data_IF_112012306112
#
_entry.id   IF_112012306112
#
_cell.length_a   1.000
_cell.length_b   1.000
_cell.length_c   1.000
_cell.angle_alpha   90.00
_cell.angle_beta   90.00
_cell.angle_gamma   90.00
#
_symmetry.space_group_name_H-M   'P 1'
#
loop_
_entity.id
_entity.type
_entity.pdbx_description
1 polymer ?
#
# COMPACT_ATOMS: atom_id res chain seq x y z
N UNK A 1 26.78 8.54 6.84
CA UNK A 1 25.06 8.14 6.47
C UNK A 1 24.96 9.64 7.23
N UNK A 2 24.46 10.76 6.18
CA UNK A 2 24.10 11.78 6.33
C UNK A 2 22.86 12.29 6.63
N UNK A 3 22.10 13.10 7.02
CA UNK A 3 20.70 13.06 7.93
C UNK A 3 20.05 13.36 6.32
N UNK A 4 20.09 13.68 5.08
CA UNK A 4 19.41 13.25 3.72
C UNK A 4 18.65 11.63 3.79
N UNK A 5 20.38 10.90 3.99
CA UNK A 5 20.49 9.44 3.89
C UNK A 5 19.28 8.70 5.35
N UNK A 6 19.59 9.55 5.91
CA UNK A 6 18.43 8.76 7.07
C UNK A 6 16.55 9.05 6.89
N UNK A 7 16.61 10.23 6.25
CA UNK A 7 15.34 10.85 5.96
C UNK A 7 14.31 9.70 4.51
N UNK A 8 15.48 9.76 3.77
CA UNK A 8 15.53 8.43 2.78
C UNK A 8 14.88 7.31 3.35
N UNK A 9 15.68 6.50 3.95
CA UNK A 9 15.55 5.61 4.70
C UNK A 9 14.14 5.77 5.42
N UNK A 10 13.69 6.72 6.13
CA UNK A 10 12.59 7.24 7.11
C UNK A 10 11.41 7.38 6.08
N UNK A 11 11.72 7.63 4.78
CA UNK A 11 10.38 8.10 4.04
C UNK A 11 10.25 6.03 3.43
N UNK A 12 11.07 5.75 3.16
CA UNK A 12 10.86 4.29 2.85
C UNK A 12 10.21 3.49 4.01
N UNK A 13 10.23 3.61 5.21
CA UNK A 13 9.57 2.83 6.52
C UNK A 13 8.31 3.95 6.83
N UNK A 14 7.82 4.92 6.00
CA UNK A 14 6.90 4.98 5.76
C UNK A 14 5.23 4.12 4.72
N UNK A 15 6.50 4.45 3.83
CA UNK A 15 5.80 3.95 2.39
C UNK A 15 5.43 2.36 2.83
N UNK A 16 6.47 1.92 3.54
CA UNK A 16 5.98 0.43 3.67
C UNK A 16 4.88 0.13 4.90
N UNK A 17 5.04 1.35 5.69
CA UNK A 17 3.72 1.27 6.77
C UNK A 17 2.71 1.35 6.08
N UNK A 18 2.73 2.08 5.10
CA UNK A 18 1.42 2.39 4.39
C UNK A 18 0.98 1.16 3.30
N UNK A 19 1.97 0.48 3.02
CA UNK A 19 1.43 -0.22 1.81
C UNK A 19 1.04 -1.44 2.69
N UNK A 20 1.43 -2.52 4.26
CA UNK A 20 1.64 -3.19 5.04
C UNK A 20 -0.35 -3.04 5.60
N UNK A 21 -0.17 -1.74 5.92
CA UNK A 21 -1.59 -1.83 6.51
C UNK A 21 -2.78 -1.24 5.56
N UNK A 22 -2.58 -0.14 4.86
CA UNK A 22 -3.62 0.50 3.63
C UNK A 22 -3.84 -0.95 2.95
N UNK A 23 -2.69 -2.11 2.75
CA UNK A 23 -2.66 -3.28 1.80
C UNK A 23 -3.76 -3.98 1.93
N UNK A 24 -3.75 -4.48 3.26
CA UNK A 24 -4.89 -4.73 3.57
C UNK A 24 -6.44 -4.29 3.35
N UNK A 25 -6.61 -3.29 3.77
CA UNK A 25 -7.50 -2.26 3.97
C UNK A 25 -8.65 -2.12 2.36
N UNK A 26 -7.52 -1.90 1.59
CA UNK A 26 -7.88 -2.22 0.15
C UNK A 26 -8.25 -3.04 -0.31
N UNK A 27 -7.33 -4.34 -0.37
CA UNK A 27 -8.09 -5.51 -0.26
C UNK A 27 -9.39 -6.13 0.10
N UNK A 28 -9.50 -5.90 1.38
CA UNK A 28 -11.07 -6.10 2.71
C UNK A 28 -11.96 -5.16 1.27
N UNK A 29 -11.84 -3.88 0.45
CA UNK A 29 -12.66 -3.28 0.18
C UNK A 29 -12.85 -3.76 -1.38
N UNK A 30 -12.03 -4.38 -1.92
CA UNK A 30 -12.01 -5.68 -2.95
C UNK A 30 -12.69 -6.85 -3.18
N UNK A 31 -12.55 -7.26 -1.66
CA UNK A 31 -13.21 -8.78 -1.19
C UNK A 31 -14.84 -8.28 -1.10
N UNK A 32 -15.02 -7.41 -0.72
CA UNK A 32 -16.52 -7.06 -0.97
C UNK A 32 -17.59 -7.78 -2.17
N UNK A 33 -17.01 -7.62 -3.05
CA UNK A 33 -17.41 -7.83 -4.52
C UNK A 33 -17.32 -9.34 -4.63
N UNK A 34 -15.47 -9.60 -4.02
CA UNK A 34 -15.13 -11.12 -4.87
C UNK A 34 -15.46 -12.08 -3.85
N UNK A 35 -15.80 -12.00 -2.60
CA UNK A 35 -16.05 -13.11 -1.53
C UNK A 35 -17.37 -13.22 -0.54
N UNK A 36 -18.25 -11.97 -0.66
CA UNK A 36 -19.17 -11.53 0.08
C UNK A 36 -20.35 -12.48 -0.55
N UNK A 37 -21.34 -13.18 -0.10
CA UNK A 37 -22.35 -13.32 -0.99
C UNK A 37 -23.30 -12.73 -1.05
N UNK A 38 -23.84 -11.98 0.22
CA UNK A 38 -25.23 -11.40 0.78
C UNK A 38 -24.51 -10.01 1.67
N UNK A 39 -25.08 -8.68 1.77
CA UNK A 39 -25.08 -7.73 2.76
C UNK A 39 -24.21 -8.16 4.01
N UNK A 40 -25.13 -8.72 4.67
CA UNK A 40 -24.30 -9.75 6.15
C UNK A 40 -22.93 -9.75 5.69
N UNK A 41 -22.46 -10.86 5.17
CA UNK A 41 -21.05 -10.75 5.19
C UNK A 41 -20.48 -9.65 4.06
N UNK A 42 -20.63 -8.68 3.39
CA UNK A 42 -20.28 -7.23 3.21
C UNK A 42 -20.11 -6.74 4.48
N UNK A 43 -21.15 -6.38 5.41
CA UNK A 43 -20.42 -5.57 6.39
C UNK A 43 -19.92 -6.46 7.44
N UNK A 44 -20.08 -7.87 7.66
CA UNK A 44 -18.67 -8.76 8.21
C UNK A 44 -17.57 -7.85 7.65
N UNK A 45 -17.02 -7.67 6.48
CA UNK A 45 -15.50 -7.97 6.29
C UNK A 45 -15.67 -6.56 6.10
N UNK A 46 -16.29 -5.77 5.63
CA UNK A 46 -15.95 -4.26 6.41
C UNK A 46 -15.50 -3.84 7.65
N UNK A 47 -16.31 -4.48 8.55
CA UNK A 47 -16.36 -4.58 10.04
C UNK A 47 -15.25 -4.70 10.45
N UNK A 48 -14.06 -5.66 9.60
CA UNK A 48 -12.73 -5.74 10.35
C UNK A 48 -11.95 -4.93 10.31
N UNK A 49 -12.23 -3.67 9.35
CA UNK A 49 -11.15 -2.99 9.30
C UNK A 49 -12.02 -1.79 9.95
N UNK A 50 -13.03 -1.67 10.05
CA UNK A 50 -13.99 -0.57 10.93
C UNK A 50 -12.94 0.61 11.73
N UNK A 51 -12.48 -0.49 12.60
CA UNK A 51 -11.35 0.30 13.92
C UNK A 51 -10.42 0.91 13.72
N UNK A 52 -9.95 0.18 12.35
CA UNK A 52 -8.41 0.55 11.78
C UNK A 52 -8.15 1.68 10.31
N UNK A 53 -9.17 1.44 9.72
CA UNK A 53 -8.88 2.17 8.05
C UNK A 53 -8.53 3.27 8.51
N UNK A 54 -8.72 4.71 9.45
CA UNK A 54 -8.29 5.21 9.57
C UNK A 54 -6.99 5.82 9.95
N UNK A 55 -7.04 4.94 10.96
CA UNK A 55 -5.51 5.39 11.33
C UNK A 55 -4.52 4.78 10.35
N UNK A 56 -5.03 3.80 9.27
CA UNK A 56 -3.96 3.30 8.65
C UNK A 56 -3.58 4.39 7.40
N UNK A 57 -4.58 5.16 6.98
CA UNK A 57 -4.95 6.15 5.79
C UNK A 57 -3.98 7.29 6.01
N UNK A 58 -3.80 7.59 7.50
CA UNK A 58 -3.06 8.45 8.31
C UNK A 58 -0.99 8.06 7.76
N UNK A 59 -0.54 6.96 7.42
CA UNK A 59 0.39 6.89 7.11
C UNK A 59 1.36 7.41 5.76
N UNK A 60 -0.43 7.60 4.78
CA UNK A 60 -0.20 7.97 3.46
C UNK A 60 0.76 9.78 3.46
N UNK A 61 -0.48 10.52 4.27
CA UNK A 61 -0.20 11.73 4.82
C UNK A 61 0.93 11.69 5.65
N UNK A 62 1.79 11.13 6.48
CA UNK A 62 2.68 10.88 6.93
C UNK A 62 3.90 10.77 6.17
N UNK A 63 3.42 10.14 5.43
CA UNK A 63 4.31 9.51 4.42
C UNK A 63 4.80 10.72 2.92
N UNK A 64 3.86 11.51 2.94
CA UNK A 64 4.00 12.37 2.28
C UNK A 64 4.25 14.00 2.54
N UNK A 65 4.01 13.85 3.65
CA UNK A 65 3.97 15.44 4.52
C UNK A 65 5.96 15.35 5.13
N UNK A 66 6.13 14.22 5.37
CA UNK A 66 7.72 14.32 5.20
C UNK A 66 8.45 13.67 4.05
N UNK A 67 7.85 13.30 2.87
CA UNK A 67 8.34 13.84 1.56
C UNK A 67 9.04 15.37 1.20
N UNK A 68 7.65 15.84 1.68
CA UNK A 68 7.11 17.59 1.66
C UNK A 68 8.75 18.32 2.28
N UNK A 69 8.96 17.50 3.04
CA UNK A 69 9.69 18.69 4.45
C UNK A 69 10.83 18.33 4.15
N UNK A 70 11.45 16.75 3.81
CA UNK A 70 12.64 16.58 3.87
C UNK A 70 13.09 16.67 2.57
N UNK A 71 12.38 16.19 1.40
CA UNK A 71 12.94 16.63 0.04
C UNK A 71 11.47 17.37 -1.00
N UNK A 72 11.84 18.62 -0.57
CA UNK A 72 10.42 19.33 -1.65
C UNK A 72 10.79 19.45 -2.66
N UNK A 73 11.87 19.78 -3.67
CA UNK A 73 11.98 19.33 -5.04
C UNK A 73 11.36 18.04 -5.50
N UNK A 74 11.69 16.87 -4.77
CA UNK A 74 11.48 15.56 -5.05
C UNK A 74 9.86 16.11 -5.00
N UNK A 75 9.27 16.20 -3.48
CA UNK A 75 7.41 16.81 -3.69
C UNK A 75 6.87 17.38 -4.74
N UNK A 76 7.98 18.31 -5.07
CA UNK A 76 7.68 19.26 -6.55
C UNK A 76 7.34 18.70 -7.58
N UNK A 77 8.30 17.89 -7.99
CA UNK A 77 8.56 17.20 -9.23
C UNK A 77 7.22 15.98 -9.36
N UNK A 78 7.17 15.57 -8.09
CA UNK A 78 6.32 14.22 -8.25
C UNK A 78 5.15 15.06 -8.24
N UNK A 79 4.45 16.06 -7.67
CA UNK A 79 2.92 15.95 -7.69
C UNK A 79 3.02 16.94 -8.65
N UNK A 80 3.73 17.68 -9.35
CA UNK A 80 3.57 18.56 -11.04
C UNK A 80 3.27 17.21 -11.56
N UNK A 81 4.03 16.53 -11.85
CA UNK A 81 3.97 15.09 -12.91
C UNK A 81 3.37 14.05 -12.85
N UNK A 82 2.53 14.12 -11.84
CA UNK A 82 1.82 12.77 -11.12
C UNK A 82 0.52 13.28 -11.03
N UNK A 83 0.62 14.63 -11.10
CA UNK A 83 -0.84 14.79 -10.70
C UNK A 83 -2.22 14.43 -10.96
N UNK A 84 -2.72 14.03 -12.32
CA UNK A 84 -3.60 13.75 -12.06
C UNK A 84 -3.98 12.23 -11.41
N UNK A 85 -2.78 11.09 -11.77
CA UNK A 85 -3.24 10.28 -10.97
C UNK A 85 -3.36 10.05 -9.56
N UNK A 86 -2.28 11.23 -8.80
CA UNK A 86 -2.55 11.12 -7.19
C UNK A 86 -3.82 11.75 -7.09
N UNK A 87 -4.18 12.79 -7.83
CA UNK A 87 -5.68 13.69 -7.57
C UNK A 87 -6.61 12.58 -7.56
N UNK A 88 -6.15 11.61 -8.93
CA UNK A 88 -7.63 10.51 -8.81
C UNK A 88 -7.59 9.47 -7.65
N UNK A 89 -5.98 9.30 -6.93
CA UNK A 89 -6.43 8.42 -5.92
C UNK A 89 -7.01 9.05 -4.66
N UNK A 90 -6.53 10.42 -4.28
CA UNK A 90 -7.04 11.17 -2.99
C UNK A 90 -8.63 11.23 -3.48
N UNK A 91 -9.04 11.47 -4.69
CA UNK A 91 -10.88 11.54 -4.70
C UNK A 91 -11.15 9.49 -4.44
N UNK A 92 -10.71 8.84 -4.89
CA UNK A 92 -11.17 7.06 -4.68
C UNK A 92 -10.58 7.45 -2.96
N UNK A 93 -9.77 7.84 -2.71
CA UNK A 93 -9.99 8.11 -1.07
C UNK A 93 -10.47 8.37 0.10
N UNK A 94 -11.34 9.82 -0.40
CA UNK A 94 -12.17 10.72 0.22
C UNK A 94 -13.49 9.58 -0.08
N UNK A 95 -13.77 9.49 -1.15
CA UNK A 95 -15.48 8.92 -1.85
C UNK A 95 -15.11 7.74 -0.56
N UNK A 96 -13.91 6.86 -0.54
CA UNK A 96 -14.00 5.21 -0.01
C UNK A 96 -14.11 5.58 1.79
N UNK A 97 -13.99 6.69 2.09
CA UNK A 97 -14.04 6.89 3.68
C UNK A 97 -15.22 7.76 4.00
N UNK A 98 -15.91 8.33 3.04
CA UNK A 98 -17.24 9.01 3.10
C UNK A 98 -18.29 7.67 3.08
N UNK A 99 -17.55 6.39 1.95
CA UNK A 99 -18.44 5.61 1.71
C UNK A 99 -18.78 4.40 2.99
N UNK A 100 -18.02 4.03 3.97
CA UNK A 100 -17.62 3.70 4.54
C UNK A 100 -18.74 3.98 5.62
N UNK A 101 -18.52 5.27 6.10
CA UNK A 101 -19.57 6.14 7.37
C UNK A 101 -21.14 6.18 6.50
N UNK A 102 -21.13 6.38 5.54
CA UNK A 102 -22.48 6.37 4.52
C UNK A 102 -23.34 5.92 4.61
N UNK A 103 -22.65 4.50 4.28
CA UNK A 103 -23.49 3.08 3.64
C UNK A 103 -24.55 3.07 4.72
N UNK A 104 -24.38 2.94 6.00
CA UNK A 104 -25.31 2.60 7.26
C UNK A 104 -26.48 3.17 7.67
N UNK A 105 -26.10 4.60 7.12
CA UNK A 105 -27.33 5.83 7.40
C UNK A 105 -28.61 5.78 6.76
N UNK A 106 -28.55 4.29 5.80
CA UNK A 106 -29.96 4.46 5.41
C UNK A 106 -30.27 2.98 4.66
N UNK A 107 -31.59 2.62 5.38
CA UNK A 107 -32.17 1.00 5.26
C UNK A 107 -32.23 1.00 3.39
N UNK A 108 -32.49 1.72 2.46
CA UNK A 108 -32.45 1.98 1.21
C UNK A 108 -31.54 0.39 0.86
N UNK A 109 -32.06 -0.16 -0.10
CA UNK A 109 -31.35 -1.58 -0.75
C UNK A 109 -30.49 -0.74 -1.82
N UNK A 110 -30.86 0.45 -2.67
CA UNK A 110 -29.99 0.77 -4.02
C UNK A 110 -29.19 1.96 -3.10
N UNK A 111 -29.31 2.20 -2.32
CA UNK A 111 -28.64 3.36 -1.17
C UNK A 111 -27.30 2.40 -0.51
N UNK A 112 -27.49 1.54 -0.07
CA UNK A 112 -26.42 0.69 0.20
C UNK A 112 -25.39 0.17 -0.88
N UNK A 113 -26.26 -1.02 -1.86
CA UNK A 113 -25.63 -1.33 -3.04
C UNK A 113 -24.65 -0.28 -3.51
N UNK A 114 -25.50 0.96 -3.63
CA UNK A 114 -24.64 1.97 -4.84
C UNK A 114 -22.40 2.33 -3.67
N UNK A 115 -23.06 2.71 -2.41
CA UNK A 115 -21.75 2.50 -1.69
C UNK A 115 -20.57 2.06 -1.37
N UNK A 116 -21.62 0.09 -1.73
CA UNK A 116 -20.76 -0.82 -1.44
C UNK A 116 -19.82 -1.04 -2.91
N UNK A 117 -21.02 -0.73 -3.95
CA UNK A 117 -19.94 -0.49 -5.15
C UNK A 117 -18.81 0.74 -5.08
N UNK A 118 -18.97 1.52 -4.64
CA UNK A 118 -18.27 2.77 -4.36
C UNK A 118 -16.66 2.68 -3.46
N UNK A 119 -17.28 1.16 -2.63
CA UNK A 119 -16.21 0.63 -1.62
C UNK A 119 -15.11 -0.34 -2.46
N UNK A 120 -15.71 -0.65 -3.47
CA UNK A 120 -15.23 -1.93 -4.45
C UNK A 120 -14.24 -0.78 -5.72
N UNK A 121 -14.66 0.35 -6.05
CA UNK A 121 -14.08 0.69 -6.57
C UNK A 121 -13.09 1.63 -6.51
N UNK A 122 -13.30 2.36 -5.22
CA UNK A 122 -12.34 3.12 -5.14
C UNK A 122 -11.00 2.33 -4.18
N UNK A 123 -11.46 0.95 -3.51
CA UNK A 123 -10.00 0.26 -3.18
C UNK A 123 -9.84 -0.30 -4.19
N UNK A 124 -10.18 -0.88 -5.38
CA UNK A 124 -9.12 -1.46 -6.92
C UNK A 124 -8.73 -0.46 -7.20
N UNK A 125 -8.81 0.57 -7.33
CA UNK A 125 -8.67 1.87 -8.27
C UNK A 125 -7.22 2.27 -7.90
N UNK A 126 -6.96 2.70 -6.58
CA UNK A 126 -5.81 3.12 -5.84
C UNK A 126 -4.56 1.86 -5.31
N UNK A 127 -5.26 0.74 -5.37
CA UNK A 127 -4.83 -0.18 -5.04
C UNK A 127 -3.53 -0.67 -5.99
N UNK A 128 -4.01 -0.22 -7.55
CA UNK A 128 -3.98 -0.89 -8.97
C UNK A 128 -2.72 0.73 -9.16
N UNK A 129 -3.44 1.78 -8.97
CA UNK A 129 -2.17 3.00 -9.26
C UNK A 129 -1.01 3.45 -8.16
N UNK A 130 -1.21 2.62 -7.29
CA UNK A 130 -0.01 3.15 -6.36
C UNK A 130 1.12 2.22 -7.20
N UNK A 131 1.21 0.98 -7.46
CA UNK A 131 2.22 0.06 -8.35
C UNK A 131 2.50 0.90 -9.58
N UNK A 132 1.15 1.35 -10.13
CA UNK A 132 1.74 2.57 -11.36
C UNK A 132 2.63 3.74 -10.65
N UNK A 133 2.61 4.04 -9.90
CA UNK A 133 3.02 5.02 -9.51
C UNK A 133 4.46 4.98 -9.22
N UNK A 134 4.60 3.77 -8.12
CA UNK A 134 5.75 3.54 -7.63
C UNK A 134 6.50 3.04 -9.14
N UNK A 135 6.20 1.96 -9.81
CA UNK A 135 6.96 1.44 -11.21
C UNK A 135 7.61 2.67 -12.11
N UNK A 136 6.95 3.83 -12.06
CA UNK A 136 7.36 5.03 -12.90
C UNK A 136 8.23 5.70 -12.11
N UNK A 137 8.34 5.39 -10.95
CA UNK A 137 9.67 5.96 -10.03
C UNK A 137 10.98 5.56 -10.08
N UNK A 138 10.62 4.27 -10.11
CA UNK A 138 11.79 3.16 -10.25
C UNK A 138 12.16 3.05 -11.20
N UNK A 139 11.58 2.84 -12.75
CA UNK A 139 11.73 2.78 -14.13
C UNK A 139 12.46 4.26 -14.16
N UNK A 140 12.34 5.73 -13.66
CA UNK A 140 12.60 6.70 -14.32
C UNK A 140 11.70 7.39 -15.14
N UNK A 141 11.65 8.94 -14.89
CA UNK A 141 10.41 9.59 -15.85
C UNK A 141 11.12 10.90 -16.20
N UNK A 142 10.54 11.14 -17.24
CA UNK A 142 10.68 12.44 -18.30
C UNK A 142 11.01 13.69 -17.69
N UNK A 143 12.28 13.82 -16.96
CA UNK A 143 12.76 15.21 -15.56
C UNK A 143 13.75 15.69 -16.52
N UNK A 144 13.73 17.35 -17.11
CA UNK A 144 14.31 17.70 -17.78
C UNK A 144 15.71 18.25 -16.84
N UNK A 145 16.21 19.50 -16.98
CA UNK A 145 17.30 20.32 -16.70
C UNK A 145 17.05 20.76 -16.03
N UNK A 146 15.78 21.25 -15.33
CA UNK A 146 15.13 22.34 -14.64
C UNK A 146 14.54 21.04 -13.00
N UNK A 147 14.25 20.22 -13.39
CA UNK A 147 14.08 18.81 -12.43
C UNK A 147 12.35 19.26 -12.68
N UNK A 148 11.89 19.62 -13.95
CA UNK A 148 10.65 19.54 -14.41
C UNK A 148 10.02 18.22 -14.82
N UNK A 149 9.03 17.84 -14.41
CA UNK A 149 8.20 16.64 -15.71
C UNK A 149 7.87 17.35 -16.50
N UNK A 150 8.34 16.86 -17.66
CA UNK A 150 8.57 17.13 -19.12
C UNK A 150 7.73 15.84 -19.95
N UNK A 151 7.13 14.95 -19.35
CA UNK A 151 6.45 13.75 -19.92
C UNK A 151 4.76 13.95 -20.38
N UNK A 152 4.42 13.19 -20.97
CA UNK A 152 2.64 13.25 -20.97
C UNK A 152 2.02 12.04 -20.26
N UNK A 153 0.78 12.26 -19.70
CA UNK A 153 -0.41 11.44 -18.92
C UNK A 153 0.04 9.84 -19.23
N UNK A 154 0.33 9.61 -21.04
CA UNK A 154 0.51 8.56 -21.03
C UNK A 154 1.50 7.91 -21.41
N UNK A 155 2.60 8.42 -21.16
CA UNK A 155 4.06 8.03 -20.66
C UNK A 155 3.79 7.22 -19.40
N UNK A 156 3.22 7.45 -18.53
CA UNK A 156 3.24 6.57 -17.46
C UNK A 156 2.56 5.96 -17.38
N UNK A 157 1.46 5.13 -18.16
CA UNK A 157 1.25 4.03 -18.93
C UNK A 157 2.22 3.07 -19.54
N UNK A 158 3.20 2.68 -19.60
CA UNK A 158 4.27 1.86 -19.33
C UNK A 158 3.73 0.57 -19.27
N UNK A 159 4.26 -0.68 -19.85
CA UNK A 159 4.16 -2.01 -19.37
C UNK A 159 4.54 -2.39 -18.48
N UNK A 160 5.78 -1.70 -18.02
CA UNK A 160 6.46 -2.40 -16.84
C UNK A 160 5.89 -1.28 -15.51
N UNK A 161 5.09 -0.08 -15.44
CA UNK A 161 4.48 0.30 -14.56
C UNK A 161 2.78 -0.56 -14.29
N UNK A 162 2.73 -0.79 -15.26
CA UNK A 162 1.55 -1.55 -15.45
C UNK A 162 1.26 -3.02 -14.69
N UNK A 163 2.71 -3.42 -15.19
CA UNK A 163 2.84 -4.78 -14.40
C UNK A 163 3.06 -4.54 -13.29
N UNK A 164 3.73 -3.63 -12.58
CA UNK A 164 3.52 -2.88 -11.14
C UNK A 164 2.40 -2.62 -10.05
N UNK A 165 1.33 -2.38 -10.89
CA UNK A 165 0.27 -1.90 -10.57
C UNK A 165 -0.84 -3.06 -10.46
N UNK A 166 -0.66 -4.34 -11.30
CA UNK A 166 -0.99 -5.42 -11.01
C UNK A 166 -0.52 -6.55 -9.95
N UNK A 167 0.68 -6.31 -9.45
CA UNK A 167 1.46 -7.09 -8.72
C UNK A 167 0.87 -6.30 -7.41
N UNK A 168 0.73 -4.92 -7.32
CA UNK A 168 0.45 -4.00 -6.03
C UNK A 168 -1.23 -4.61 -5.61
N UNK A 169 -2.01 -4.38 -6.99
CA UNK A 169 -3.44 -4.64 -7.16
C UNK A 169 -3.69 -6.26 -5.90
N UNK A 170 -2.80 -7.43 -6.92
CA UNK A 170 -3.16 -8.56 -6.68
C UNK A 170 -2.48 -8.93 -5.00
N UNK A 171 -1.13 -8.27 -4.98
CA UNK A 171 -0.77 -8.41 -3.12
C UNK A 171 -1.54 -7.81 -2.38
N UNK A 172 -2.47 -7.11 -2.27
CA UNK A 172 -3.09 -6.43 -1.13
C UNK A 172 -4.39 -6.79 -1.16
N UNK A 173 -5.00 -7.64 -2.12
CA UNK A 173 -5.80 -8.19 -2.80
C UNK A 173 -5.73 -9.81 -1.46
N UNK A 174 -4.72 -10.53 -2.01
CA UNK A 174 -3.82 -11.35 -1.02
C UNK A 174 -3.94 -10.92 0.09
N UNK A 175 -3.17 -10.02 0.61
CA UNK A 175 -2.99 -9.68 1.69
C UNK A 175 -4.49 -9.27 2.92
N UNK A 176 -5.57 -8.57 2.01
CA UNK A 176 -6.95 -8.49 2.51
C UNK A 176 -7.51 -10.08 2.78
N UNK A 177 -7.66 -10.83 1.70
CA UNK A 177 -7.99 -12.18 1.61
C UNK A 177 -7.26 -13.00 3.12
N UNK A 178 -5.97 -13.16 3.44
CA UNK A 178 -5.74 -13.58 4.49
C UNK A 178 -5.99 -12.65 5.86
N UNK A 179 -6.23 -11.55 5.66
CA UNK A 179 -6.93 -10.59 6.74
C UNK A 179 -8.03 -11.22 7.17
N UNK A 180 -8.72 -11.25 6.10
CA UNK A 180 -10.40 -11.64 5.89
C UNK A 180 -10.42 -12.98 6.78
N UNK A 181 -8.93 -14.08 6.60
CA UNK A 181 -9.44 -15.14 7.03
C UNK A 181 -8.93 -15.39 8.66
N UNK A 182 -7.87 -14.16 9.19
CA UNK A 182 -7.65 -13.77 10.61
C UNK A 182 -8.48 -13.60 11.33
N UNK A 183 -9.41 -12.73 10.70
CA UNK A 183 -10.64 -11.80 11.26
C UNK A 183 -11.65 -12.06 11.15
N UNK A 184 -12.03 -13.40 10.76
CA UNK A 184 -13.47 -13.74 10.65
C UNK A 184 -13.50 -15.56 11.12
N UNK A 185 -14.59 -15.91 11.00
CA UNK A 185 -15.18 -17.68 11.49
C UNK A 185 -16.32 -17.73 10.25
N UNK A 186 -16.34 -19.45 10.67
CA UNK A 186 -17.09 -19.79 9.97
C UNK A 186 -17.03 -19.95 8.33
N UNK A 187 -17.97 -19.83 7.52
CA UNK A 187 -17.90 -20.10 6.05
C UNK A 187 -17.08 -18.56 5.15
N UNK A 188 -17.33 -17.61 5.87
CA UNK A 188 -16.46 -16.41 5.41
C UNK A 188 -14.94 -16.77 4.92
N UNK A 189 -13.77 -17.51 6.73
CA UNK A 189 -13.24 -17.58 7.03
C UNK A 189 -12.63 -18.93 5.56
N UNK A 190 -12.96 -19.91 5.97
CA UNK A 190 -12.71 -21.02 5.24
C UNK A 190 -13.06 -20.41 3.47
N UNK A 191 -13.91 -19.56 2.59
CA UNK A 191 -14.31 -19.34 1.08
C UNK A 191 -12.24 -18.11 1.17
N UNK A 192 -12.08 -17.05 2.22
CA UNK A 192 -11.18 -16.62 2.50
C UNK A 192 -9.92 -16.73 2.17
N UNK A 193 -9.37 -18.25 3.05
CA UNK A 193 -8.40 -18.85 2.63
C UNK A 193 -8.00 -19.52 1.50
N UNK A 194 -9.28 -20.20 0.31
CA UNK A 194 -9.26 -20.50 -0.82
C UNK A 194 -9.20 -19.59 -2.01
N UNK A 195 -9.74 -18.46 -1.62
CA UNK A 195 -9.51 -17.38 -2.80
C UNK A 195 -8.15 -16.40 -2.15
N UNK A 196 -7.52 -16.60 -1.10
CA UNK A 196 -5.96 -16.15 -0.53
C UNK A 196 -5.22 -17.23 -2.00
N UNK A 197 -5.37 -18.44 -1.50
CA UNK A 197 -4.78 -19.18 -2.34
C UNK A 197 -4.70 -18.87 -4.04
N UNK A 198 -6.20 -19.06 -4.10
CA UNK A 198 -5.61 -18.40 -6.28
C UNK A 198 -5.48 -17.03 -6.33
N UNK A 199 -5.30 -16.33 -5.43
CA UNK A 199 -4.97 -14.11 -5.96
C UNK A 199 -3.39 -14.59 -5.37
N UNK A 200 -3.17 -15.40 -4.41
CA UNK A 200 -1.19 -15.25 -4.12
C UNK A 200 -0.84 -16.00 -5.15
N UNK A 201 -1.48 -17.07 -5.53
CA UNK A 201 -0.28 -17.35 -7.15
C UNK A 201 -0.55 -16.85 -8.21
N UNK A 202 -1.51 -16.11 -8.21
CA UNK A 202 -1.45 -14.66 -9.23
C UNK A 202 -0.52 -14.11 -8.97
N UNK A 203 -0.44 -13.30 -7.88
CA UNK A 203 0.76 -12.47 -7.06
C UNK A 203 1.79 -12.94 -7.28
N UNK A 204 2.33 -14.35 -7.22
CA UNK A 204 3.39 -14.67 -7.49
C UNK A 204 4.10 -14.75 -8.50
N UNK A 205 3.23 -15.13 -9.79
CA UNK A 205 3.62 -14.52 -10.81
C UNK A 205 4.08 -13.12 -11.43
N UNK A 206 3.19 -11.91 -11.00
CA UNK A 206 3.36 -11.10 -11.54
C UNK A 206 4.30 -10.40 -10.51
N UNK A 207 4.34 -10.86 -9.40
CA UNK A 207 5.34 -10.60 -8.59
C UNK A 207 7.05 -10.59 -8.92
N UNK A 208 7.25 -12.03 -9.02
CA UNK A 208 8.72 -12.04 -9.84
C UNK A 208 8.77 -11.74 -10.78
N UNK A 209 7.65 -11.77 -11.92
CA UNK A 209 8.22 -11.18 -13.28
C UNK A 209 8.56 -9.86 -13.00
N UNK A 210 7.52 -8.64 -11.97
CA UNK A 210 8.10 -7.64 -11.73
C UNK A 210 9.53 -7.37 -11.05
N UNK A 211 9.76 -8.43 -10.28
CA UNK A 211 10.52 -7.44 -9.00
C UNK A 211 11.89 -8.14 -9.85
N UNK A 212 12.02 -9.25 -10.53
CA UNK A 212 13.12 -9.83 -11.69
C UNK A 212 13.43 -8.36 -12.93
N UNK A 213 12.69 -8.46 -13.04
CA UNK A 213 12.57 -6.80 -13.91
C UNK A 213 13.17 -5.78 -13.57
N UNK A 214 13.36 -5.31 -12.35
CA UNK A 214 13.21 -4.03 -11.42
C UNK A 214 14.64 -4.95 -11.46
N UNK A 215 15.15 -5.68 -10.74
CA UNK A 215 16.24 -6.06 -10.80
C UNK A 215 17.77 -6.25 -11.56
N UNK A 216 17.14 -7.14 -12.97
CA UNK A 216 17.53 -6.68 -14.07
C UNK A 216 18.22 -5.00 -14.53
N UNK A 217 17.12 -4.35 -14.37
CA UNK A 217 17.35 -2.82 -14.68
C UNK A 217 18.27 -1.87 -14.26
N UNK A 218 17.66 -2.21 -12.50
CA UNK A 218 18.24 -0.99 -11.92
C UNK A 218 18.97 -2.14 -10.74
N UNK A 219 19.11 -3.41 -10.34
CA UNK A 219 19.22 -3.72 -9.21
C UNK A 219 20.96 -4.13 -8.41
N UNK A 220 20.82 -3.87 -7.43
CA UNK A 220 22.65 -4.54 -6.79
C UNK A 220 22.29 -5.33 -5.96
N UNK A 221 23.46 -5.97 -5.37
CA UNK A 221 23.61 -7.31 -4.46
C UNK A 221 22.35 -6.72 -3.29
N UNK A 222 22.16 -6.12 -2.50
CA UNK A 222 21.05 -5.19 -1.72
C UNK A 222 19.92 -5.52 -2.20
N UNK A 223 19.37 -4.85 -3.12
CA UNK A 223 18.30 -5.48 -3.53
C UNK A 223 18.01 -6.32 -3.94
N UNK A 224 18.94 -7.81 -3.98
CA UNK A 224 18.91 -9.06 -4.58
C UNK A 224 18.65 -9.79 -3.30
N UNK A 225 19.14 -9.14 -2.60
CA UNK A 225 18.50 -9.79 -0.69
C UNK A 225 17.17 -10.16 -0.48
N UNK A 226 16.73 -8.15 -0.61
CA UNK A 226 15.30 -8.20 -0.95
C UNK A 226 14.29 -8.83 -1.66
N UNK A 227 14.65 -9.04 -2.90
CA UNK A 227 13.78 -9.86 -3.68
C UNK A 227 13.71 -11.20 -3.42
N UNK A 228 14.85 -11.92 -3.19
CA UNK A 228 15.00 -13.67 -2.38
C UNK A 228 14.15 -13.69 -1.31
N UNK A 229 14.15 -12.22 0.13
CA UNK A 229 13.55 -12.76 0.94
C UNK A 229 11.94 -12.18 0.65
N UNK A 230 11.69 -11.36 -0.16
CA UNK A 230 10.30 -11.12 -0.64
C UNK A 230 9.87 -12.56 -1.27
N UNK A 231 10.54 -13.41 -2.08
CA UNK A 231 9.31 -14.39 -2.91
C UNK A 231 9.78 -15.20 -1.62
N UNK A 232 10.57 -15.84 -1.00
CA UNK A 232 10.75 -16.71 -0.11
C UNK A 232 9.51 -16.20 0.98
N UNK A 233 9.08 -15.27 1.67
CA UNK A 233 7.97 -14.61 2.42
C UNK A 233 7.11 -15.65 2.01
N UNK A 234 6.71 -14.94 0.73
CA UNK A 234 5.13 -14.72 -0.25
C UNK A 234 5.11 -16.56 -0.49
N UNK A 235 5.97 -17.16 -0.70
CA UNK A 235 6.20 -19.03 -0.68
C UNK A 235 5.42 -19.28 1.01
N UNK A 236 5.90 -18.51 1.76
CA UNK A 236 6.20 -19.07 3.11
C UNK A 236 4.36 -19.32 2.94
N UNK A 237 3.78 -17.56 3.22
CA UNK A 237 2.42 -17.25 3.39
C UNK A 237 1.46 -18.21 2.90
N UNK A 238 1.82 -18.57 1.61
CA UNK A 238 0.75 -19.17 0.46
C UNK A 238 0.75 -20.82 1.62
N UNK A 239 2.10 -21.40 1.64
CA UNK A 239 1.81 -22.24 2.63
C UNK A 239 1.45 -22.60 3.76
N UNK A 240 1.94 -21.94 4.98
CA UNK A 240 1.07 -21.09 6.15
C UNK A 240 -0.87 -20.82 5.92
N UNK A 241 -0.62 -20.27 4.64
CA UNK A 241 -2.49 -19.97 4.54
C UNK A 241 -3.02 -21.52 4.51
N UNK A 242 -2.47 -22.33 3.17
CA UNK A 242 -3.08 -23.76 2.99
C UNK A 242 -2.75 -24.22 4.36
N UNK A 243 -2.02 -23.99 5.17
CA UNK A 243 -1.95 -25.35 6.78
C UNK A 243 -3.11 -24.85 7.79
N UNK A 244 -3.69 -23.73 7.20
CA UNK A 244 -4.65 -23.02 8.15
C UNK A 244 -4.34 -22.51 9.20
N UNK A 245 -2.84 -21.69 9.32
CA UNK A 245 -2.10 -20.87 10.10
C UNK A 245 -2.42 -19.31 9.50
N UNK A 246 -3.80 -18.97 10.10
CA UNK A 246 -3.96 -17.72 9.06
C UNK A 246 -2.64 -16.41 9.86
N UNK A 247 -2.23 -16.45 11.06
CA UNK A 247 -1.38 -15.64 11.83
C UNK A 247 -0.24 -15.41 10.99
N UNK A 248 0.16 -16.78 10.69
CA UNK A 248 1.60 -16.80 10.05
C UNK A 248 1.51 -16.18 8.53
N UNK A 249 0.30 -16.67 7.79
CA UNK A 249 0.11 -16.10 6.67
C UNK A 249 -0.14 -14.90 6.33
N UNK A 250 -0.63 -14.08 7.86
CA UNK A 250 -0.42 -12.68 7.86
C UNK A 250 0.76 -11.82 7.92
N UNK A 251 1.75 -12.42 8.74
CA UNK A 251 2.88 -12.32 9.26
C UNK A 251 3.84 -12.32 8.01
N UNK A 252 3.59 -13.30 7.00
CA UNK A 252 4.91 -13.75 6.02
C UNK A 252 4.27 -12.99 4.68
N UNK A 253 2.98 -12.32 4.28
CA UNK A 253 2.17 -11.89 3.43
C UNK A 253 3.11 -10.44 3.29
N UNK A 254 3.04 -9.72 5.22
CA UNK A 254 3.50 -8.48 5.32
C UNK A 254 4.95 -8.83 5.07
N UNK A 255 5.91 -9.47 5.51
CA UNK A 255 7.52 -9.15 4.64
C UNK A 255 7.10 -9.33 4.01
N UNK A 256 6.64 -9.68 3.04
CA UNK A 256 6.51 -10.04 1.40
C UNK A 256 6.57 -8.82 1.02
N UNK A 257 5.48 -7.54 1.69
CA UNK A 257 5.42 -6.17 1.23
C UNK A 257 6.68 -5.25 1.79
N UNK A 258 6.94 -5.69 2.96
CA UNK A 258 7.86 -4.93 3.50
C UNK A 258 9.63 -5.04 2.07
N UNK A 259 9.85 -6.26 2.16
CA UNK A 259 10.91 -6.69 1.52
C UNK A 259 10.63 -6.09 -0.34
N UNK A 260 9.36 -6.42 -0.41
CA UNK A 260 9.65 -5.91 -1.89
C UNK A 260 9.33 -4.37 -2.14
N UNK A 261 8.97 -3.45 -1.30
CA UNK A 261 8.92 -2.13 -1.29
C UNK A 261 10.24 -1.16 -0.66
N UNK A 262 11.03 -2.47 0.02
CA UNK A 262 12.46 -2.57 0.37
C UNK A 262 13.44 -1.89 -1.09
N UNK A 263 13.04 -3.23 -1.79
CA UNK A 263 14.03 -3.56 -2.82
C UNK A 263 13.60 -2.01 -3.88
N UNK A 264 12.59 -1.90 -3.90
CA UNK A 264 12.41 -0.45 -4.90
C UNK A 264 13.24 0.61 -4.24
N UNK A 265 13.39 1.10 -2.99
CA UNK A 265 14.01 1.94 -2.57
C UNK A 265 15.71 1.99 -2.62
N UNK A 266 15.90 0.97 -2.38
CA UNK A 266 17.29 0.13 -2.52
C UNK A 266 17.66 0.21 -3.83
N UNK A 267 16.83 0.09 -4.90
CA UNK A 267 17.15 -0.10 -6.56
C UNK A 267 17.20 1.63 -6.93
N UNK A 268 16.33 2.47 -6.38
CA UNK A 268 16.47 4.12 -6.13
C UNK A 268 17.79 4.29 -5.44
N UNK A 269 18.25 4.70 -4.41
CA UNK A 269 19.72 4.81 -3.84
C UNK A 269 20.60 5.08 -4.70
N UNK A 270 21.38 6.32 -4.57
CA UNK A 270 21.05 7.26 -3.82
C UNK A 270 19.72 8.63 -4.70
N UNK A 271 19.09 7.90 -5.92
CA UNK A 271 17.99 8.54 -6.42
C UNK A 271 17.09 8.44 -5.51
N UNK A 272 15.69 9.86 -5.84
CA UNK A 272 14.99 9.97 -5.20
C UNK A 272 13.58 9.95 -6.23
N UNK A 273 14.22 10.02 -7.56
CA UNK A 273 13.41 10.16 -9.15
C UNK A 273 14.46 10.73 -10.27
N UNK A 274 14.69 9.20 -10.63
CA UNK A 274 15.47 9.27 -11.82
C UNK A 274 14.94 10.10 -13.12
N UNK A 275 15.56 10.57 -13.46
CA UNK A 275 15.37 11.21 -15.22
C UNK A 275 15.52 10.05 -16.50
N UNK A 276 14.81 9.64 -16.74
CA UNK A 276 14.84 8.64 -18.03
C UNK A 276 15.47 9.53 -19.47
N UNK A 277 16.01 10.46 -19.12
CA UNK A 277 16.02 11.94 -20.49
C UNK A 277 17.70 12.08 -20.17
N UNK A 278 18.09 12.17 -18.99
CA UNK A 278 19.67 12.56 -18.40
C UNK A 278 19.84 12.32 -17.23
N UNK A 279 20.58 11.15 -16.69
CA UNK A 279 21.53 11.08 -15.60
C UNK A 279 21.49 12.30 -14.74
N UNK A 280 22.24 13.23 -15.38
CA UNK A 280 22.39 14.32 -14.35
C UNK A 280 21.01 15.29 -14.01
N UNK A 281 19.96 14.66 -14.87
CA UNK A 281 19.03 15.54 -14.58
C UNK A 281 18.33 14.50 -13.34
N UNK A 282 18.80 13.78 -12.93
CA UNK A 282 17.97 13.16 -11.45
C UNK A 282 18.14 14.18 -10.48
N UNK A 283 16.76 13.45 -9.51
CA UNK A 283 16.58 13.96 -8.27
C UNK A 283 17.68 13.20 -7.41
N UNK A 284 18.14 13.67 -6.38
CA UNK A 284 18.40 12.82 -5.88
C UNK A 284 18.54 13.19 -3.83
N UNK A 285 19.06 11.62 -3.30
CA UNK A 285 18.85 12.43 -1.71
C UNK A 285 19.44 14.06 -1.51
N UNK A 286 21.10 14.14 -2.54
CA UNK A 286 21.49 15.39 -2.30
C UNK A 286 20.66 16.67 -2.70
N UNK A 287 20.39 16.70 -4.22
CA UNK A 287 20.05 17.61 -4.39
C UNK A 287 18.42 18.06 -4.51
N UNK A 288 17.89 16.95 -3.98
CA UNK A 288 16.26 17.11 -3.38
C UNK A 288 16.06 17.81 -2.28
N UNK A 289 17.29 17.61 -1.76
CA UNK A 289 17.04 17.84 0.28
C UNK A 289 16.97 18.70 0.50
N UNK A 290 15.93 19.37 1.82
CA UNK A 290 15.78 20.48 2.47
C UNK A 290 16.94 20.83 3.51
N UNK A 291 17.08 21.66 4.23
CA UNK A 291 18.66 22.53 4.70
C UNK A 291 18.92 21.29 5.87
N UNK A 292 19.87 21.20 6.43
CA UNK A 292 20.25 20.27 7.30
C UNK A 292 19.60 20.42 9.09
N UNK A 293 19.18 21.88 8.78
CA UNK A 293 18.71 22.77 10.10
C UNK A 293 17.19 22.06 10.10
N UNK A 294 16.29 22.09 8.72
CA UNK A 294 15.74 21.04 9.10
C UNK A 294 15.07 19.97 9.18
N UNK A 295 15.70 19.20 8.41
CA UNK A 295 16.41 17.72 8.56
C UNK A 295 16.38 17.65 10.38
N UNK A 296 17.05 18.43 10.97
CA UNK A 296 17.51 18.01 12.55
C UNK A 296 16.24 18.33 13.48
N UNK A 297 15.49 19.13 13.14
CA UNK A 297 14.24 19.85 13.66
C UNK A 297 12.81 18.81 13.69
N UNK A 298 13.14 18.21 11.95
CA UNK A 298 12.02 17.17 11.88
C UNK A 298 12.47 15.76 12.41
N UNK A 299 13.61 15.27 12.77
CA UNK A 299 14.45 14.17 13.65
C UNK A 299 13.70 14.48 15.40
N UNK A 300 14.19 15.44 15.71
CA UNK A 300 14.20 15.65 17.09
C UNK A 300 12.10 15.35 16.99
N UNK A 301 11.04 15.88 16.04
CA UNK A 301 9.82 15.53 16.24
C UNK A 301 9.60 14.30 15.85
N UNK A 302 10.17 13.51 15.00
CA UNK A 302 10.07 12.22 14.61
C UNK A 302 10.14 11.51 15.94
N UNK A 303 11.63 11.58 16.60
CA UNK A 303 11.85 10.74 17.64
C UNK A 303 10.69 10.72 19.19
N UNK A 304 10.23 11.61 19.34
CA UNK A 304 9.36 12.05 20.19
C UNK A 304 7.44 11.46 19.68
N UNK A 305 7.35 11.76 18.61
CA UNK A 305 5.98 11.59 18.36
C UNK A 305 5.77 10.15 17.63
N UNK A 306 7.13 9.56 16.80
CA UNK A 306 6.81 8.28 16.41
C UNK A 306 6.37 7.11 17.40
N UNK A 307 6.95 7.21 18.43
CA UNK A 307 6.95 6.11 19.87
C UNK A 307 5.44 6.14 20.21
N UNK A 308 5.07 7.16 20.37
CA UNK A 308 3.86 7.70 20.96
C UNK A 308 2.56 7.30 19.94
N UNK A 309 3.26 7.51 18.41
CA UNK A 309 1.61 6.88 17.73
C UNK A 309 1.73 5.39 17.52
N UNK A 310 3.28 4.84 17.59
CA UNK A 310 3.23 3.23 17.42
C UNK A 310 2.60 2.58 18.57
N UNK A 311 2.98 3.10 19.95
CA UNK A 311 1.94 2.52 21.04
C UNK A 311 0.52 2.97 21.01
N UNK A 312 0.07 3.99 20.69
CA UNK A 312 -1.79 3.91 20.31
C UNK A 312 -2.12 3.27 19.40
N UNK A 313 -1.17 3.03 17.83
CA UNK A 313 -1.99 1.85 16.86
C UNK A 313 -1.57 0.82 17.47
N UNK A 314 -0.63 -0.30 17.67
CA UNK A 314 -0.18 -0.96 18.33
C UNK A 314 -1.90 -1.75 19.76
N UNK A 315 -1.86 -0.53 20.23
CA UNK A 315 -2.93 -0.67 21.30
C UNK A 315 -4.44 -0.89 20.58
N UNK A 316 -4.89 -0.22 19.51
CA UNK A 316 -6.14 -0.46 18.55
C UNK A 316 -5.94 -1.34 18.05
N UNK A 317 -4.95 -2.75 17.71
CA UNK A 317 -4.80 -3.37 17.32
C UNK A 317 -5.01 -4.20 18.08
N UNK A 318 -4.05 -4.41 19.13
CA UNK A 318 -4.35 -5.63 20.26
C UNK A 318 -6.03 -5.37 21.01
N UNK A 319 -6.69 -4.35 21.27
CA UNK A 319 -8.31 -4.21 21.86
C UNK A 319 -8.98 -5.02 20.51
N UNK A 320 -9.25 -4.57 19.14
CA UNK A 320 -9.67 -5.20 18.18
C UNK A 320 -9.38 -6.76 17.31
N UNK A 321 -8.30 -7.14 18.07
CA UNK A 321 -7.81 -8.62 17.96
C UNK A 321 -9.00 -9.54 17.06
N UNK A 322 -9.99 -9.65 17.94
CA UNK A 322 -11.09 -10.48 18.12
C UNK A 322 -11.64 -11.40 16.56
N UNK A 323 -11.72 -12.26 16.46
CA UNK A 323 -12.87 -12.34 15.29
C UNK A 323 -14.12 -11.92 15.71
N UNK A 324 -14.41 -11.84 14.13
CA UNK A 324 -15.98 -11.43 13.93
C UNK A 324 -16.44 -12.52 12.81
N UNK A 325 -18.02 -12.79 13.00
CA UNK A 325 -18.88 -13.50 12.05
C UNK A 325 -20.06 -12.44 12.26
N UNK A 326 -21.53 -13.56 10.79
CA UNK A 326 -22.27 -12.78 10.99
C UNK A 326 -23.40 -12.69 12.38
N UNK A 327 -22.97 -13.58 13.15
CA UNK A 327 -24.02 -13.24 14.67
C UNK A 327 -23.71 -12.48 15.25
N UNK A 328 -22.31 -11.70 15.15
CA UNK A 328 -22.42 -10.52 15.71
C UNK A 328 -22.85 -9.15 15.27
N UNK A 329 -23.38 -9.57 13.88
CA UNK A 329 -23.90 -8.80 13.08
C UNK A 329 -25.69 -8.45 13.38
N UNK A 330 -26.09 -9.83 13.36
CA UNK A 330 -27.88 -10.06 14.15
C UNK A 330 -27.72 -9.48 15.07
N UNK A 331 -26.93 -9.29 16.20
CA UNK A 331 -27.12 -9.13 17.75
C UNK A 331 -26.71 -7.25 17.93
N UNK A 332 -26.77 -7.00 16.75
CA UNK A 332 -26.51 -5.61 17.19
C UNK A 332 -27.36 -4.34 16.01
N UNK A 333 -28.46 -5.57 15.13
CA UNK A 333 -29.75 -4.78 14.79
C UNK A 333 -30.88 -5.19 15.96
N UNK A 334 -30.97 -5.48 17.28
CA UNK A 334 -31.52 -4.97 18.06
C UNK A 334 -30.98 -4.44 19.33
#
# INVERSE_FOLDING_TARGET
MELHDVWFVLIAVLWIGYFFLEGFDFGIGVLTKLLARDRTEKRVLINTIGPVWDGNEVWLLTAGGATFAAFPEWYATLFSGFYLPLLFILVCLIVRGVAFEYRAKRPEENWQRNWETAIFWTSLLPAFLWGVAFGNIVRGVKIDQNFEYVGGFWDLLNPYALLGGAVTLTLFTFHGAVFAALKTVGDIRERARRLALKVGLVTAVCALVFLLWTQVDNGDGQSLVALVVAVAALVAALVANQAGREGWAFAFSGVTIVAAVAMLFLTLFPNVMPSSLDESWSLTVTNASSSPYTLKIMTWCAVIATPIVMLYQGWTYWVFRKRIGTQHIADAAH
#
